data_IF_933638696212
#
_entry.id   IF_933638696212
#
_cell.length_a   1.000
_cell.length_b   1.000
_cell.length_c   1.000
_cell.angle_alpha   90.00
_cell.angle_beta   90.00
_cell.angle_gamma   90.00
#
_symmetry.space_group_name_H-M   'P 1'
#
loop_
_entity.id
_entity.type
_entity.pdbx_description
1 polymer ?
#
# COMPACT_ATOMS: atom_id res chain seq x y z
N UNK A 1 5.27 -2.15 40.11
CA UNK A 1 4.36 -2.19 39.09
C UNK A 1 4.88 -2.76 38.00
N UNK A 2 6.47 -3.11 37.76
CA UNK A 2 6.81 -3.15 36.33
C UNK A 2 7.20 -4.83 36.69
N UNK A 3 6.59 -5.42 37.40
CA UNK A 3 7.04 -6.96 37.40
C UNK A 3 5.66 -7.75 37.19
N UNK A 4 4.65 -6.88 37.42
CA UNK A 4 3.36 -7.85 37.62
C UNK A 4 2.76 -8.00 35.66
N UNK A 5 3.45 -6.75 34.72
CA UNK A 5 3.44 -6.63 33.64
C UNK A 5 3.67 -7.78 32.91
N UNK A 6 4.76 -8.65 33.41
CA UNK A 6 5.39 -9.46 32.46
C UNK A 6 5.09 -10.92 32.83
N UNK A 7 4.01 -11.16 34.07
CA UNK A 7 3.61 -12.59 34.12
C UNK A 7 2.17 -12.64 33.00
N UNK A 8 1.47 -11.63 32.69
CA UNK A 8 0.48 -11.79 31.93
C UNK A 8 0.83 -12.41 30.40
N UNK A 9 1.35 -11.59 30.19
CA UNK A 9 2.29 -11.44 28.84
C UNK A 9 3.06 -12.97 28.90
N UNK A 10 3.46 -13.66 29.84
CA UNK A 10 4.07 -15.15 28.79
C UNK A 10 3.41 -16.27 28.52
N UNK A 11 2.50 -16.36 29.49
CA UNK A 11 1.01 -17.36 29.55
C UNK A 11 0.25 -17.40 28.57
N UNK A 12 -0.21 -16.63 28.24
CA UNK A 12 -0.96 -15.96 26.83
C UNK A 12 -0.45 -16.00 25.57
N UNK A 13 0.84 -15.99 25.33
CA UNK A 13 1.32 -15.74 24.25
C UNK A 13 1.39 -16.53 23.26
N UNK A 14 0.91 -17.77 23.41
CA UNK A 14 0.74 -18.95 22.51
C UNK A 14 -0.37 -18.62 21.82
N UNK A 15 -1.75 -18.86 22.72
CA UNK A 15 -3.74 -18.92 22.35
C UNK A 15 -3.45 -18.27 20.79
N UNK A 16 -3.33 -17.24 20.85
CA UNK A 16 -4.03 -16.46 19.70
C UNK A 16 -2.81 -16.95 18.28
N UNK A 17 -2.03 -17.12 17.80
CA UNK A 17 -1.04 -17.73 17.25
C UNK A 17 -2.10 -19.15 16.97
N UNK A 18 -2.46 -20.11 17.89
CA UNK A 18 -2.80 -21.63 17.91
C UNK A 18 -4.09 -21.25 17.24
N UNK A 19 -5.08 -20.29 17.85
CA UNK A 19 -6.39 -19.89 16.81
C UNK A 19 -6.31 -19.71 15.23
N UNK A 20 -5.40 -18.87 15.12
CA UNK A 20 -4.94 -18.17 14.25
C UNK A 20 -4.39 -19.71 13.05
N UNK A 21 -3.78 -20.20 13.61
CA UNK A 21 -3.28 -21.69 12.53
C UNK A 21 -4.38 -22.55 12.53
N UNK A 22 -5.00 -22.55 13.58
CA UNK A 22 -6.97 -23.83 13.24
C UNK A 22 -7.96 -22.96 12.37
N UNK A 23 -8.08 -21.74 12.37
CA UNK A 23 -8.82 -21.07 11.45
C UNK A 23 -7.95 -21.32 9.70
N UNK A 24 -6.80 -20.65 10.22
CA UNK A 24 -6.02 -21.49 8.29
C UNK A 24 -6.36 -22.71 8.07
N UNK A 25 -5.89 -24.01 8.87
CA UNK A 25 -6.32 -25.35 8.25
C UNK A 25 -8.16 -25.50 8.48
N UNK A 26 -8.49 -24.75 9.09
CA UNK A 26 -10.28 -24.33 8.54
C UNK A 26 -10.45 -24.41 7.32
N UNK A 27 -9.78 -23.42 6.45
CA UNK A 27 -10.00 -22.64 5.51
C UNK A 27 -9.46 -22.99 4.43
N UNK A 28 -8.58 -23.60 4.56
CA UNK A 28 -7.47 -24.29 3.69
C UNK A 28 -8.17 -25.67 3.09
N UNK A 29 -8.64 -26.41 4.60
CA UNK A 29 -9.61 -27.62 4.10
C UNK A 29 -10.39 -27.33 3.44
N UNK A 30 -11.28 -26.30 3.56
CA UNK A 30 -12.56 -25.68 3.17
C UNK A 30 -12.39 -25.38 1.24
N UNK A 31 -11.03 -24.66 1.28
CA UNK A 31 -10.40 -24.21 -0.06
C UNK A 31 -10.60 -25.67 -0.88
N UNK A 32 -9.21 -26.71 -0.33
CA UNK A 32 -9.39 -28.14 -1.03
C UNK A 32 -10.78 -28.62 -1.35
N UNK A 33 -11.61 -28.79 -0.53
CA UNK A 33 -13.19 -29.37 -0.81
C UNK A 33 -13.60 -28.84 -1.60
N UNK A 34 -13.57 -27.37 -1.87
CA UNK A 34 -14.42 -26.81 -2.81
C UNK A 34 -13.44 -26.76 -4.14
N UNK A 35 -12.08 -26.67 -4.43
CA UNK A 35 -11.43 -27.24 -5.67
C UNK A 35 -11.91 -28.69 -6.07
N UNK A 36 -11.64 -29.75 -4.98
CA UNK A 36 -11.91 -31.05 -5.60
C UNK A 36 -13.62 -31.50 -5.98
N UNK A 37 -14.90 -31.00 -5.06
CA UNK A 37 -16.07 -31.40 -5.19
C UNK A 37 -17.05 -30.32 -5.86
N UNK A 38 -16.76 -29.29 -6.21
CA UNK A 38 -17.24 -27.85 -6.75
C UNK A 38 -18.04 -27.37 -5.61
N UNK A 39 -18.13 -27.80 -4.37
CA UNK A 39 -19.12 -27.71 -3.17
C UNK A 39 -18.39 -27.33 -1.86
N UNK A 40 -19.15 -26.24 -1.09
CA UNK A 40 -18.20 -26.04 -0.29
C UNK A 40 -18.54 -27.13 1.04
N UNK A 41 -18.14 -27.66 1.73
CA UNK A 41 -18.38 -28.63 2.90
C UNK A 41 -18.90 -27.78 3.73
N UNK A 42 -18.91 -26.78 4.34
CA UNK A 42 -18.83 -25.71 5.21
C UNK A 42 -20.21 -24.65 4.83
N UNK A 43 -21.34 -24.77 5.19
CA UNK A 43 -22.67 -23.96 4.70
C UNK A 43 -22.75 -23.02 5.62
N UNK A 44 -22.00 -21.57 5.45
CA UNK A 44 -22.00 -20.59 6.74
C UNK A 44 -22.48 -19.49 6.30
N UNK A 45 -22.83 -18.34 6.69
CA UNK A 45 -22.62 -17.19 6.08
C UNK A 45 -21.68 -16.64 5.97
N UNK A 46 -21.49 -15.88 4.41
CA UNK A 46 -20.33 -14.57 4.49
C UNK A 46 -20.07 -13.98 5.53
N UNK A 47 -21.01 -13.49 5.75
CA UNK A 47 -20.95 -12.46 7.36
C UNK A 47 -19.96 -12.84 8.78
N UNK A 48 -20.24 -14.56 8.90
CA UNK A 48 -19.53 -14.98 9.82
C UNK A 48 -17.60 -15.36 9.38
N UNK A 49 -17.70 -15.25 8.19
CA UNK A 49 -16.06 -15.07 7.44
C UNK A 49 -15.62 -13.19 7.74
N UNK A 50 -16.49 -12.34 7.42
CA UNK A 50 -15.82 -11.21 8.28
C UNK A 50 -16.42 -10.86 9.36
N UNK A 51 -16.54 -11.23 10.41
CA UNK A 51 -16.55 -11.24 11.68
C UNK A 51 -15.22 -11.60 12.16
N UNK A 52 -15.14 -12.94 11.38
CA UNK A 52 -13.80 -13.74 11.94
C UNK A 52 -12.74 -12.72 12.00
N UNK A 53 -12.91 -12.17 10.46
CA UNK A 53 -11.47 -11.50 10.13
C UNK A 53 -11.31 -10.18 11.23
N UNK A 54 -12.66 -9.25 11.25
CA UNK A 54 -12.12 -8.26 12.13
C UNK A 54 -11.96 -8.90 13.86
N UNK A 55 -12.80 -9.74 14.07
CA UNK A 55 -12.32 -9.99 15.23
C UNK A 55 -10.67 -10.70 15.29
N UNK A 56 -10.55 -11.00 14.72
CA UNK A 56 -8.73 -11.80 14.26
C UNK A 56 -8.18 -10.51 14.32
N UNK A 57 -7.89 -9.72 13.08
CA UNK A 57 -7.52 -8.28 12.92
C UNK A 57 -7.54 -7.68 13.76
N UNK A 58 -8.66 -7.47 14.89
CA UNK A 58 -8.44 -6.17 16.11
C UNK A 58 -7.91 -6.90 16.90
N UNK A 59 -8.11 -8.12 17.42
CA UNK A 59 -7.19 -8.74 18.56
C UNK A 59 -5.65 -8.92 18.00
N UNK A 60 -5.01 -9.09 16.76
CA UNK A 60 -4.09 -8.81 16.68
C UNK A 60 -3.10 -7.48 16.71
N UNK A 61 -4.03 -6.38 16.18
CA UNK A 61 -3.64 -4.94 16.39
C UNK A 61 -3.26 -4.78 17.96
N UNK A 62 -4.63 -4.66 18.62
CA UNK A 62 -4.58 -4.73 19.72
C UNK A 62 -3.06 -5.20 20.58
N UNK A 63 -2.97 -6.60 20.71
CA UNK A 63 -1.91 -7.68 21.10
C UNK A 63 -0.42 -6.99 20.31
N UNK A 64 -0.16 -6.66 19.69
CA UNK A 64 1.16 -6.98 18.70
C UNK A 64 1.40 -5.15 18.65
N UNK A 65 0.35 -4.47 18.11
CA UNK A 65 0.40 -3.02 17.64
C UNK A 65 -0.39 -1.78 18.61
N UNK A 66 -0.49 -1.94 19.57
CA UNK A 66 -1.64 -1.28 20.60
C UNK A 66 -0.44 0.30 21.15
N UNK A 67 0.92 0.45 20.72
CA UNK A 67 1.46 1.54 21.06
C UNK A 67 1.47 2.65 19.83
N UNK A 68 1.55 2.14 18.47
CA UNK A 68 2.25 2.68 17.10
C UNK A 68 1.05 2.21 16.50
N UNK A 69 0.23 3.69 16.63
CA UNK A 69 -0.83 3.53 15.57
C UNK A 69 -0.15 3.99 13.78
N UNK A 70 0.95 4.27 13.56
CA UNK A 70 1.68 4.62 12.55
C UNK A 70 2.16 3.45 12.09
N UNK A 71 1.74 2.12 11.54
CA UNK A 71 2.35 1.07 11.48
C UNK A 71 1.45 0.45 10.18
N UNK A 72 2.51 0.05 9.06
CA UNK A 72 1.78 -0.68 7.99
C UNK A 72 0.37 -1.47 8.30
N UNK A 73 0.62 -2.43 9.08
CA UNK A 73 -0.59 -3.33 9.54
C UNK A 73 -1.83 -2.49 10.03
N UNK A 74 -1.96 -1.39 10.79
CA UNK A 74 -3.00 -0.75 10.93
C UNK A 74 -3.46 -0.09 9.80
N UNK A 75 -2.89 0.19 9.08
CA UNK A 75 -3.71 0.63 7.32
C UNK A 75 -4.13 -0.09 6.74
N UNK A 76 -3.14 -1.04 6.85
CA UNK A 76 -3.41 -2.24 5.84
C UNK A 76 -4.48 -3.51 6.01
N UNK A 77 -4.57 -3.33 7.20
CA UNK A 77 -5.78 -4.68 7.49
C UNK A 77 -6.98 -4.37 7.26
N UNK A 78 -7.35 -2.95 7.87
CA UNK A 78 -8.73 -2.51 7.96
C UNK A 78 -9.45 -1.98 6.17
N UNK A 79 -8.29 -2.10 5.86
CA UNK A 79 -8.91 -1.43 4.43
C UNK A 79 -8.49 -2.83 3.56
N UNK A 80 -7.66 -4.01 3.70
CA UNK A 80 -7.65 -5.50 3.23
C UNK A 80 -9.48 -6.05 3.15
N UNK A 81 -9.69 -5.98 4.61
CA UNK A 81 -10.82 -6.39 5.06
C UNK A 81 -12.44 -5.74 4.53
N UNK A 82 -12.05 -4.46 4.31
CA UNK A 82 -13.06 -3.59 3.71
C UNK A 82 -13.04 -3.66 1.75
N UNK A 83 -12.10 -4.08 1.57
CA UNK A 83 -11.70 -4.18 -0.24
C UNK A 83 -12.08 -5.83 -0.47
N UNK A 84 -11.36 -6.77 0.71
CA UNK A 84 -12.09 -8.26 0.38
C UNK A 84 -13.58 -8.58 0.24
N UNK A 85 -14.10 -7.61 1.59
CA UNK A 85 -15.41 -8.65 1.83
C UNK A 85 -16.44 -7.02 1.16
N UNK A 86 -15.95 -6.63 0.88
CA UNK A 86 -16.63 -5.20 0.38
C UNK A 86 -18.57 -5.57 0.21
N UNK A 87 -18.51 -6.79 -1.32
CA UNK A 87 -19.87 -7.30 -1.45
C UNK A 87 -21.05 -7.66 -0.05
N UNK A 88 -20.06 -8.36 0.33
CA UNK A 88 -20.37 -9.07 1.85
C UNK A 88 -21.01 -7.83 3.30
N UNK A 89 -20.04 -7.43 3.21
CA UNK A 89 -20.55 -6.21 4.01
C UNK A 89 -21.77 -5.27 3.82
N UNK A 90 -21.67 -4.52 2.46
CA UNK A 90 -22.51 -3.95 2.27
C UNK A 90 -23.89 -4.47 1.49
N UNK A 91 -23.84 -5.43 0.96
CA UNK A 91 -24.91 -5.86 0.27
C UNK A 91 -25.59 -6.27 1.37
N UNK A 92 -24.87 -7.42 2.57
CA UNK A 92 -25.76 -7.97 3.58
C UNK A 92 -26.22 -6.55 4.62
N UNK A 93 -25.72 -6.00 4.66
CA UNK A 93 -26.12 -4.89 5.98
C UNK A 93 -26.74 -3.63 5.48
N UNK A 94 -26.71 -3.15 4.07
CA UNK A 94 -27.31 -2.32 3.40
C UNK A 94 -28.78 -2.13 2.47
N UNK A 95 -29.24 -3.96 2.13
CA UNK A 95 -29.73 -4.08 1.66
C UNK A 95 -29.61 -3.23 -0.04
N UNK A 96 -28.87 -3.43 -0.75
CA UNK A 96 -28.50 -2.84 -1.84
C UNK A 96 -28.68 -3.62 -2.69
N UNK A 97 -29.90 -3.64 -3.68
CA UNK A 97 -29.75 -4.16 -5.31
C UNK A 97 -28.81 -4.17 -5.68
N UNK A 98 -27.96 -5.43 -6.13
CA UNK A 98 -27.40 -5.27 -7.38
C UNK A 98 -27.56 -4.82 -8.63
N UNK A 99 -28.68 -4.35 -8.96
CA UNK A 99 -29.08 -3.76 -10.15
C UNK A 99 -28.54 -2.27 -10.22
N UNK A 100 -27.92 -1.68 -9.50
CA UNK A 100 -27.05 -0.30 -9.72
C UNK A 100 -25.92 -0.15 -10.27
N UNK A 101 -25.49 -1.71 -9.98
CA UNK A 101 -23.84 -1.93 -10.25
C UNK A 101 -23.89 -2.57 -11.94
N UNK A 102 -22.95 -1.56 -12.75
CA UNK A 102 -23.30 -1.79 -14.34
C UNK A 102 -22.54 -3.34 -14.30
N UNK A 103 -23.58 -3.80 -15.68
CA UNK A 103 -23.51 -5.11 -16.74
C UNK A 103 -22.42 -5.81 -16.10
N UNK A 104 -21.50 -5.48 -16.32
CA UNK A 104 -19.50 -6.10 -16.21
C UNK A 104 -19.62 -6.38 -14.95
N UNK A 105 -19.91 -5.93 -13.53
CA UNK A 105 -20.07 -6.54 -12.52
C UNK A 105 -20.85 -7.59 -12.24
N UNK A 106 -21.59 -7.49 -12.98
CA UNK A 106 -22.88 -8.02 -12.77
C UNK A 106 -22.86 -9.51 -12.81
N UNK A 107 -21.81 -9.67 -13.94
CA UNK A 107 -21.69 -11.45 -14.48
C UNK A 107 -20.54 -11.37 -13.82
N UNK A 108 -19.40 -10.92 -13.24
CA UNK A 108 -18.76 -11.13 -11.97
C UNK A 108 -18.90 -11.75 -10.44
N UNK A 109 -19.95 -11.32 -10.35
CA UNK A 109 -21.04 -11.59 -8.86
C UNK A 109 -21.80 -12.32 -9.15
N UNK A 110 -21.81 -13.37 -10.28
CA UNK A 110 -23.13 -14.23 -10.66
C UNK A 110 -22.34 -15.45 -10.55
N UNK A 111 -21.49 -16.10 -10.56
CA UNK A 111 -21.26 -17.59 -10.16
C UNK A 111 -20.66 -16.88 -8.46
N UNK A 112 -21.47 -18.00 -7.16
CA UNK A 112 -21.01 -18.00 -6.35
C UNK A 112 -20.10 -18.85 -5.77
N UNK A 113 -19.72 -19.93 -6.98
CA UNK A 113 -18.50 -20.97 -6.37
C UNK A 113 -17.36 -19.78 -6.67
N UNK A 114 -17.39 -19.42 -7.20
CA UNK A 114 -16.07 -18.24 -7.78
C UNK A 114 -15.98 -17.68 -6.63
N UNK A 115 -16.84 -16.71 -6.27
CA UNK A 115 -17.19 -15.62 -5.01
C UNK A 115 -16.85 -16.62 -3.61
N UNK A 116 -17.15 -17.83 -3.36
CA UNK A 116 -17.17 -18.65 -2.22
C UNK A 116 -15.02 -19.03 -2.44
N UNK A 117 -14.87 -19.47 -3.16
CA UNK A 117 -13.58 -19.52 -3.65
C UNK A 117 -12.17 -18.50 -3.80
N UNK A 118 -12.85 -17.14 -4.09
CA UNK A 118 -12.53 -15.99 -3.77
C UNK A 118 -12.35 -15.79 -2.63
N UNK A 119 -13.31 -15.94 -1.85
CA UNK A 119 -13.14 -15.65 -0.37
C UNK A 119 -12.26 -16.33 0.21
N UNK A 120 -12.48 -17.36 0.28
CA UNK A 120 -11.89 -18.51 1.20
C UNK A 120 -9.93 -18.54 0.57
N UNK A 121 -9.71 -17.64 -0.81
CA UNK A 121 -8.38 -17.25 -1.17
C UNK A 121 -7.95 -15.85 0.05
N UNK A 122 -8.64 -14.81 0.12
CA UNK A 122 -8.49 -14.12 1.06
C UNK A 122 -8.40 -14.31 2.20
N UNK A 123 -9.79 -14.97 2.98
CA UNK A 123 -9.28 -14.96 4.21
C UNK A 123 -8.00 -15.39 5.11
N UNK A 124 -7.56 -16.74 3.34
CA UNK A 124 -6.40 -17.62 4.08
C UNK A 124 -5.29 -16.83 3.91
N UNK A 125 -5.05 -15.88 3.48
CA UNK A 125 -4.08 -14.14 2.62
C UNK A 125 -4.21 -13.71 3.98
N UNK A 126 -4.83 -13.52 5.06
CA UNK A 126 -4.94 -12.60 5.58
C UNK A 126 -4.37 -13.61 7.06
N UNK A 127 -4.52 -14.67 7.09
CA UNK A 127 -4.42 -15.08 8.42
C UNK A 127 -2.64 -16.00 8.09
N UNK A 128 -2.35 -16.20 6.95
CA UNK A 128 -1.12 -16.54 6.61
C UNK A 128 -0.47 -15.12 7.05
N UNK A 129 -0.73 -13.50 6.71
CA UNK A 129 -0.07 -12.39 6.48
C UNK A 129 0.00 -12.27 7.83
N UNK A 130 -1.46 -12.52 8.82
CA UNK A 130 -1.10 -12.25 10.31
C UNK A 130 0.19 -13.22 11.03
N UNK A 131 0.21 -14.05 10.60
CA UNK A 131 0.89 -15.36 11.22
C UNK A 131 2.86 -15.10 10.69
N UNK A 132 2.42 -14.71 9.65
CA UNK A 132 4.39 -14.07 9.02
C UNK A 132 4.45 -12.79 10.18
N UNK A 133 3.80 -11.96 10.39
CA UNK A 133 3.74 -11.00 11.20
C UNK A 133 3.87 -10.80 12.53
N UNK A 134 3.44 -12.45 13.01
CA UNK A 134 3.92 -12.82 14.91
C UNK A 134 4.98 -13.35 14.94
N UNK A 135 5.44 -14.22 14.26
CA UNK A 135 6.66 -15.07 13.36
C UNK A 135 7.70 -13.85 13.59
N UNK A 136 7.77 -12.66 13.21
CA UNK A 136 8.78 -11.46 12.68
C UNK A 136 8.67 -10.72 13.97
N UNK A 137 7.52 -10.99 14.87
CA UNK A 137 7.57 -9.89 15.90
C UNK A 137 8.38 -10.74 17.10
N UNK A 138 8.24 -12.66 17.29
CA UNK A 138 9.00 -13.25 18.03
C UNK A 138 10.59 -13.25 18.32
N UNK A 139 11.19 -12.22 17.76
CA UNK A 139 12.83 -11.78 17.30
C UNK A 139 13.23 -10.42 18.20
N UNK A 140 12.00 -9.95 18.96
CA UNK A 140 12.31 -8.65 19.63
C UNK A 140 13.63 -8.40 20.33
N UNK A 141 14.59 -7.78 20.21
CA UNK A 141 15.83 -7.54 21.10
C UNK A 141 15.38 -6.29 22.00
N UNK A 142 16.24 -5.98 22.72
CA UNK A 142 16.40 -4.73 23.82
C UNK A 142 16.30 -3.72 22.80
N UNK A 143 15.18 -2.73 23.66
CA UNK A 143 14.65 -1.43 22.66
C UNK A 143 16.26 -0.43 23.44
N UNK A 144 16.23 0.18 21.93
CA UNK A 144 17.36 1.93 22.35
C UNK A 144 16.57 2.51 22.20
N UNK A 145 17.30 3.32 23.06
CA UNK A 145 16.86 4.87 23.03
C UNK A 145 17.22 5.97 22.14
N UNK A 146 18.67 5.43 21.69
CA UNK A 146 19.11 6.36 20.60
C UNK A 146 19.59 5.43 19.27
N UNK A 147 19.06 6.49 18.02
CA UNK A 147 19.48 5.80 16.78
C UNK A 147 21.00 5.77 16.47
N UNK A 148 21.20 3.82 16.28
CA UNK A 148 22.69 3.49 15.60
C UNK A 148 22.61 3.85 14.23
N UNK A 149 23.23 5.04 13.76
CA UNK A 149 23.60 5.68 12.88
C UNK A 149 25.45 4.77 12.22
N UNK A 150 25.57 4.68 11.43
CA UNK A 150 27.02 4.14 10.56
C UNK A 150 27.41 5.64 10.49
N UNK A 151 28.30 5.49 10.87
CA UNK A 151 29.90 6.70 11.08
C UNK A 151 29.72 7.54 9.50
N UNK A 152 29.68 6.42 8.49
CA UNK A 152 29.40 6.87 6.98
C UNK A 152 28.37 8.29 6.91
N UNK A 153 27.01 7.83 7.71
CA UNK A 153 26.23 8.34 7.33
C UNK A 153 26.40 9.90 7.66
N UNK A 154 27.07 10.28 9.19
CA UNK A 154 27.61 11.11 9.78
C UNK A 154 28.60 12.72 9.05
N UNK A 155 28.87 12.05 7.58
CA UNK A 155 29.51 12.64 6.77
C UNK A 155 29.34 12.85 5.25
N UNK A 156 27.76 12.57 5.42
CA UNK A 156 27.13 12.98 4.23
C UNK A 156 27.04 14.63 4.12
N UNK A 157 26.98 15.02 2.41
CA UNK A 157 26.61 16.43 2.43
C UNK A 157 24.77 16.43 2.13
N UNK A 158 24.08 16.30 2.94
CA UNK A 158 22.97 16.11 2.32
C UNK A 158 21.48 16.85 2.19
N UNK A 159 22.47 18.17 2.25
CA UNK A 159 22.12 19.94 1.98
C UNK A 159 22.39 19.58 0.17
N UNK A 160 23.22 19.15 0.00
CA UNK A 160 23.60 18.81 -1.72
C UNK A 160 22.33 18.23 -2.21
N UNK A 161 22.24 17.57 -1.51
CA UNK A 161 21.22 15.93 -2.04
C UNK A 161 19.82 16.09 -2.32
N UNK A 162 19.35 17.06 -0.98
CA UNK A 162 18.73 17.97 -1.16
C UNK A 162 18.19 18.69 -2.93
N UNK A 163 19.00 19.21 -2.52
CA UNK A 163 19.01 20.44 -3.88
C UNK A 163 19.26 19.75 -5.30
N UNK A 164 19.63 18.66 -5.13
CA UNK A 164 19.89 17.80 -6.53
C UNK A 164 18.43 17.26 -6.77
N UNK A 165 17.80 16.62 -5.98
CA UNK A 165 16.54 15.80 -5.86
C UNK A 165 15.54 17.22 -5.79
N UNK A 166 15.49 18.12 -5.54
CA UNK A 166 14.37 19.21 -5.96
C UNK A 166 15.06 19.84 -7.50
N UNK A 167 16.48 20.07 -8.15
CA UNK A 167 16.73 20.34 -9.75
C UNK A 167 15.83 18.95 -10.42
N UNK A 168 16.46 17.86 -10.12
CA UNK A 168 15.37 16.44 -10.56
C UNK A 168 13.91 16.66 -10.94
N UNK A 169 13.58 17.05 -9.75
CA UNK A 169 11.67 17.69 -9.11
C UNK A 169 11.41 18.64 -10.33
N UNK A 170 12.38 19.36 -10.09
CA UNK A 170 12.05 20.64 -11.48
C UNK A 170 11.79 20.42 -12.89
N UNK A 171 13.00 19.20 -12.82
CA UNK A 171 13.26 18.82 -14.48
C UNK A 171 12.11 18.10 -14.95
N UNK A 172 11.58 16.62 -13.76
CA UNK A 172 10.31 16.65 -14.18
C UNK A 172 9.29 17.29 -14.35
N UNK A 173 8.60 18.20 -13.42
CA UNK A 173 7.63 19.09 -13.99
C UNK A 173 7.95 19.65 -15.18
N UNK A 174 9.06 20.33 -15.45
CA UNK A 174 9.12 21.23 -17.21
C UNK A 174 8.84 20.05 -18.10
N UNK A 175 9.43 18.67 -18.30
CA UNK A 175 9.36 18.10 -19.36
C UNK A 175 7.85 17.59 -19.11
N UNK A 176 7.11 17.57 -17.95
CA UNK A 176 5.37 17.55 -18.19
C UNK A 176 4.89 18.43 -18.62
N UNK A 177 5.34 19.62 -18.37
CA UNK A 177 4.71 20.90 -19.27
C UNK A 177 4.96 20.89 -20.58
N UNK A 178 6.59 20.85 -20.52
CA UNK A 178 6.44 21.06 -21.78
C UNK A 178 6.28 19.56 -23.22
N UNK A 179 5.88 18.57 -22.68
CA UNK A 179 4.99 17.23 -23.34
C UNK A 179 3.09 17.79 -23.52
N UNK A 180 3.00 18.76 -22.73
CA UNK A 180 1.44 18.74 -22.64
C UNK A 180 0.66 18.74 -21.89
N UNK A 181 1.18 17.40 -20.75
CA UNK A 181 0.69 16.80 -19.85
C UNK A 181 0.34 17.23 -18.74
N UNK A 182 0.70 18.93 -18.84
CA UNK A 182 0.41 19.66 -17.41
C UNK A 182 -1.04 20.43 -17.49
N UNK A 183 -1.52 20.07 -18.68
CA UNK A 183 -3.42 20.74 -19.12
C UNK A 183 -4.00 19.31 -18.42
N UNK A 184 -3.53 18.03 -18.67
CA UNK A 184 -4.45 16.88 -18.40
C UNK A 184 -4.19 16.48 -16.88
N UNK A 185 -3.52 17.02 -15.85
CA UNK A 185 -3.42 17.08 -14.34
C UNK A 185 -4.64 17.71 -13.72
N UNK A 186 -5.50 18.95 -14.82
CA UNK A 186 -6.57 19.72 -13.90
C UNK A 186 -7.57 19.51 -14.44
N UNK A 187 -7.43 18.57 -15.75
CA UNK A 187 -8.66 18.79 -16.85
C UNK A 187 -9.46 17.59 -16.30
N UNK A 188 -9.80 17.19 -14.84
CA UNK A 188 -10.66 15.90 -14.24
C UNK A 188 -11.98 16.28 -15.00
N UNK A 189 -12.73 15.07 -15.50
CA UNK A 189 -13.67 15.20 -15.83
C UNK A 189 -14.15 15.02 -17.73
N UNK A 190 -12.95 15.48 -18.29
CA UNK A 190 -12.90 15.87 -19.80
C UNK A 190 -12.82 14.51 -20.59
N UNK A 191 -13.01 12.85 -20.20
CA UNK A 191 -12.71 11.84 -20.91
C UNK A 191 -11.17 11.66 -21.17
N UNK A 192 -10.48 12.35 -20.60
CA UNK A 192 -9.05 12.06 -21.22
C UNK A 192 -8.34 10.58 -19.79
N UNK A 193 -8.08 9.67 -20.50
CA UNK A 193 -7.63 7.98 -19.96
C UNK A 193 -6.88 8.42 -18.77
N UNK A 194 -7.09 8.02 -17.94
CA UNK A 194 -6.46 7.83 -16.59
C UNK A 194 -4.99 7.27 -16.82
N UNK A 195 -4.73 6.71 -17.78
CA UNK A 195 -3.44 6.32 -18.17
C UNK A 195 -2.71 7.33 -19.08
N UNK A 196 -2.99 8.29 -20.29
CA UNK A 196 -2.47 9.83 -20.12
C UNK A 196 -2.43 10.45 -19.42
N UNK A 197 -3.26 10.94 -18.20
CA UNK A 197 -2.87 11.40 -16.97
C UNK A 197 -2.03 10.54 -15.88
N UNK A 198 -1.31 9.68 -15.92
CA UNK A 198 -0.34 9.03 -15.10
C UNK A 198 0.99 9.24 -15.75
N UNK A 199 1.45 9.17 -16.38
CA UNK A 199 2.04 9.21 -17.29
C UNK A 199 3.64 9.97 -17.21
N UNK A 200 2.90 11.29 -16.54
CA UNK A 200 3.72 12.55 -15.96
C UNK A 200 4.08 12.38 -14.41
N UNK A 201 2.97 12.05 -13.76
CA UNK A 201 3.31 11.72 -12.08
C UNK A 201 4.28 10.70 -11.43
N UNK A 202 4.27 9.59 -12.23
CA UNK A 202 5.23 8.56 -12.16
C UNK A 202 6.72 8.38 -11.36
N UNK A 203 7.65 9.64 -11.38
CA UNK A 203 8.54 9.94 -11.00
C UNK A 203 8.86 11.38 -9.99
N UNK A 204 7.25 11.65 -9.89
CA UNK A 204 7.41 13.26 -8.68
C UNK A 204 7.37 12.50 -7.39
N UNK A 205 6.36 11.25 -7.15
CA UNK A 205 5.98 10.72 -6.25
C UNK A 205 7.73 10.31 -5.58
N UNK A 206 8.31 9.43 -6.09
CA UNK A 206 9.54 9.04 -6.45
C UNK A 206 10.49 9.79 -5.25
N UNK A 207 10.61 10.89 -5.98
CA UNK A 207 11.62 12.04 -5.65
C UNK A 207 11.05 12.67 -4.53
N UNK A 208 10.05 13.23 -3.96
CA UNK A 208 9.80 13.72 -2.61
C UNK A 208 9.86 12.57 -1.78
N UNK A 209 9.47 11.20 -1.87
CA UNK A 209 9.52 9.83 -0.91
C UNK A 209 11.21 10.36 -0.45
N UNK A 210 12.26 10.18 -1.70
CA UNK A 210 13.74 10.58 -1.67
C UNK A 210 14.13 11.59 -0.99
N UNK A 211 13.63 12.56 -1.28
CA UNK A 211 13.58 13.77 -0.41
C UNK A 211 13.36 13.73 1.18
N UNK A 212 12.69 13.07 1.38
CA UNK A 212 11.69 12.83 2.55
C UNK A 212 12.90 11.54 3.47
N UNK A 213 13.33 10.74 2.57
CA UNK A 213 14.40 9.87 3.47
C UNK A 213 15.49 10.61 3.88
N UNK A 214 15.94 11.23 2.99
CA UNK A 214 17.43 12.25 3.00
C UNK A 214 17.03 13.26 3.91
N UNK A 215 16.33 13.85 4.36
CA UNK A 215 15.89 14.92 5.25
C UNK A 215 15.80 14.28 6.31
N UNK A 216 15.02 13.14 6.91
CA UNK A 216 15.14 12.46 7.91
C UNK A 216 15.88 11.98 8.62
N UNK A 217 17.01 11.34 7.62
CA UNK A 217 18.40 10.42 7.81
C UNK A 217 19.15 11.81 8.81
N UNK A 218 19.43 12.83 7.93
CA UNK A 218 19.50 14.28 8.45
C UNK A 218 19.40 14.77 9.81
N UNK A 219 18.12 14.85 10.11
CA UNK A 219 17.29 14.76 11.15
C UNK A 219 17.80 14.14 12.39
N UNK A 220 17.99 12.65 11.94
CA UNK A 220 18.22 11.80 12.60
C UNK A 220 19.75 12.02 13.23
N UNK A 221 20.25 11.75 12.40
CA UNK A 221 21.93 12.38 12.53
C UNK A 221 22.53 13.54 13.34
N UNK A 222 21.29 14.21 13.48
CA UNK A 222 21.60 15.75 14.09
C UNK A 222 21.00 16.00 15.66
N UNK A 223 20.41 14.38 16.32
CA UNK A 223 19.52 13.92 16.89
C UNK A 223 18.36 15.07 17.47
N UNK A 224 17.73 15.59 16.22
CA UNK A 224 16.28 16.44 16.17
C UNK A 224 15.41 15.23 17.52
N UNK A 225 14.93 15.70 18.34
CA UNK A 225 13.94 14.57 19.03
C UNK A 225 12.66 15.31 19.71
N UNK A 226 12.36 17.14 19.12
CA UNK A 226 11.15 17.45 19.43
C UNK A 226 10.78 18.37 18.19
N UNK A 227 9.32 18.67 18.45
CA UNK A 227 8.89 19.37 16.62
C UNK A 227 8.97 20.89 17.19
N UNK A 228 10.02 21.60 18.40
CA UNK A 228 10.51 22.66 18.10
C UNK A 228 11.80 22.39 17.14
N UNK A 229 12.55 21.92 17.64
CA UNK A 229 13.58 21.14 16.73
C UNK A 229 13.38 20.80 15.51
N UNK A 230 12.74 20.34 15.61
CA UNK A 230 12.01 20.15 13.82
C UNK A 230 12.05 21.11 13.14
N UNK A 231 11.12 21.96 13.40
CA UNK A 231 10.74 23.37 12.47
C UNK A 231 12.12 24.33 12.68
N UNK A 232 13.12 24.57 13.63
CA UNK A 232 14.36 24.96 13.59
C UNK A 232 15.19 24.85 12.75
N UNK A 233 15.25 23.02 12.35
CA UNK A 233 16.61 22.28 12.02
C UNK A 233 16.27 21.81 10.65
N UNK A 234 15.00 21.77 10.04
CA UNK A 234 14.33 21.28 8.89
C UNK A 234 14.65 22.09 7.50
N UNK A 235 14.91 21.56 6.62
CA UNK A 235 15.66 22.17 5.29
C UNK A 235 14.35 22.65 4.54
N UNK A 236 14.58 24.06 4.50
CA UNK A 236 13.36 24.86 4.12
C UNK A 236 12.99 24.16 2.93
N UNK A 237 14.47 23.87 1.48
CA UNK A 237 13.63 23.62 0.67
C UNK A 237 13.19 22.53 0.60
N UNK A 238 12.89 21.68 1.48
CA UNK A 238 12.32 19.87 1.66
C UNK A 238 11.16 20.70 1.69
N UNK A 239 11.25 21.54 2.91
CA UNK A 239 9.44 21.68 3.00
C UNK A 239 8.62 22.49 1.81
N UNK A 240 9.24 23.64 1.18
CA UNK A 240 8.75 24.02 0.25
C UNK A 240 8.25 23.34 -0.80
N UNK A 241 9.35 22.15 -1.28
CA UNK A 241 8.82 20.99 -2.16
C UNK A 241 7.65 20.22 -1.63
N UNK A 242 7.65 19.95 -0.36
CA UNK A 242 6.61 18.94 -0.38
C UNK A 242 5.11 20.15 -0.35
N UNK A 243 5.66 21.24 -0.02
CA UNK A 243 4.58 21.68 0.20
C UNK A 243 3.68 21.85 -1.03
N UNK A 244 4.78 22.84 -2.08
CA UNK A 244 4.19 23.23 -3.34
C UNK A 244 3.67 21.65 -3.82
N UNK A 245 4.13 20.55 -4.01
CA UNK A 245 4.13 19.39 -4.60
C UNK A 245 2.27 18.82 -4.14
N UNK A 246 2.39 18.49 -2.70
CA UNK A 246 0.93 18.23 -2.22
C UNK A 246 -0.08 19.39 -2.28
N UNK A 247 0.31 20.90 -2.67
CA UNK A 247 -0.66 21.48 -2.99
C UNK A 247 -1.36 21.42 -4.92
N UNK A 248 -0.40 21.10 -5.87
CA UNK A 248 -0.54 20.97 -7.02
C UNK A 248 -0.86 19.24 -6.86
N UNK A 249 -1.08 18.18 -6.01
CA UNK A 249 -1.92 16.93 -6.50
C UNK A 249 -2.95 17.26 -5.58
N UNK A 250 -3.62 18.10 -4.94
CA UNK A 250 -4.89 18.29 -4.35
C UNK A 250 -5.44 19.28 -5.64
N UNK A 251 -5.16 20.02 -5.86
CA UNK A 251 -5.19 20.68 -7.37
C UNK A 251 -5.92 20.17 -8.28
N UNK A 252 -4.35 18.97 -8.67
CA UNK A 252 -5.20 17.51 -9.93
C UNK A 252 -6.49 16.81 -9.25
N UNK A 253 -6.36 16.95 -8.15
CA UNK A 253 -7.35 15.80 -7.61
C UNK A 253 -7.43 14.17 -7.77
N UNK A 254 -5.74 14.38 -7.79
CA UNK A 254 -5.23 13.50 -7.07
C UNK A 254 -4.28 13.06 -6.21
N UNK A 255 -5.42 12.32 -5.43
CA UNK A 255 -5.84 11.67 -3.70
C UNK A 255 -4.60 10.54 -3.82
N UNK A 256 -3.96 9.53 -4.73
CA UNK A 256 -3.17 8.44 -4.79
C UNK A 256 -1.76 9.15 -4.17
N UNK A 257 -1.31 9.88 -5.11
CA UNK A 257 -0.27 10.38 -4.80
C UNK A 257 -0.34 11.70 -3.90
N UNK A 258 -0.88 12.14 -3.49
CA UNK A 258 -1.36 12.93 -2.38
C UNK A 258 -0.63 12.15 -1.01
N UNK A 259 -1.31 11.30 -0.82
CA UNK A 259 -1.05 10.29 0.51
C UNK A 259 0.60 9.73 -0.05
N UNK A 260 0.78 9.58 -1.01
CA UNK A 260 2.43 8.99 -1.17
C UNK A 260 3.25 9.78 -0.77
N UNK A 261 2.88 10.61 -0.83
CA UNK A 261 3.76 11.96 -0.52
C UNK A 261 3.62 12.56 0.89
N UNK A 262 2.15 12.80 1.81
CA UNK A 262 2.57 13.09 2.55
C UNK A 262 2.60 12.16 3.72
N UNK A 263 2.13 11.00 4.08
CA UNK A 263 2.04 9.77 4.86
C UNK A 263 3.52 9.28 4.90
N UNK A 264 4.65 9.08 3.68
CA UNK A 264 5.82 9.22 4.18
C UNK A 264 6.55 10.24 5.43
N UNK A 265 6.20 11.52 5.10
CA UNK A 265 6.77 12.67 5.90
C UNK A 265 5.96 12.29 7.05
N UNK A 266 4.81 12.44 7.31
CA UNK A 266 4.09 11.99 8.73
C UNK A 266 4.80 10.52 9.29
N UNK A 267 4.66 9.56 8.65
CA UNK A 267 5.87 8.09 9.46
C UNK A 267 6.71 8.70 9.94
N UNK A 268 8.25 9.03 8.82
CA UNK A 268 9.00 9.69 9.29
C UNK A 268 9.01 10.36 10.76
N UNK A 269 8.29 11.62 10.15
CA UNK A 269 8.20 12.57 11.46
C UNK A 269 8.16 11.56 12.66
N UNK A 270 7.15 10.59 12.95
CA UNK A 270 6.87 9.77 14.17
C UNK A 270 8.02 8.85 14.83
N UNK A 271 8.72 8.72 13.22
CA UNK A 271 9.50 7.42 13.75
C UNK A 271 11.17 8.53 14.38
N UNK A 272 11.35 9.52 13.29
CA UNK A 272 12.65 9.87 13.91
C UNK A 272 12.69 10.89 14.73
N UNK A 273 11.49 11.69 14.66
CA UNK A 273 11.95 13.04 15.38
C UNK A 273 10.69 12.98 16.96
N UNK A 274 9.75 12.49 16.68
CA UNK A 274 8.34 12.46 17.92
C UNK A 274 7.40 11.36 17.36
N UNK A 275 6.84 10.66 18.43
CA UNK A 275 5.97 9.68 18.34
C UNK A 275 4.48 10.79 17.98
N UNK A 276 3.76 10.61 17.05
CA UNK A 276 2.46 11.29 17.11
C UNK A 276 1.71 10.87 17.64
N UNK A 277 0.67 11.40 19.25
CA UNK A 277 -0.51 10.97 19.58
C UNK A 277 -1.83 10.50 18.74
N UNK A 278 -2.05 9.50 19.30
CA UNK A 278 -3.06 8.99 18.62
C UNK A 278 -4.05 9.63 18.12
N UNK A 279 -4.35 10.81 19.01
CA UNK A 279 -5.43 11.70 18.84
C UNK A 279 -5.66 12.66 17.42
N UNK A 280 -4.59 12.79 17.27
CA UNK A 280 -4.08 13.66 16.36
C UNK A 280 -3.96 12.67 15.01
N UNK A 281 -3.82 11.47 15.18
CA UNK A 281 -3.66 10.43 13.68
C UNK A 281 -5.03 10.12 13.17
N UNK A 282 -5.56 9.87 14.31
CA UNK A 282 -7.20 9.60 14.49
C UNK A 282 -8.00 11.05 13.44
N UNK A 283 -7.68 11.78 13.65
CA UNK A 283 -7.97 13.41 13.69
C UNK A 283 -7.59 13.29 12.14
N UNK A 284 -5.92 13.08 11.77
CA UNK A 284 -5.67 13.03 10.60
C UNK A 284 -6.27 12.57 9.33
N UNK A 285 -7.03 11.07 9.90
CA UNK A 285 -7.44 9.66 8.68
C UNK A 285 -8.87 10.44 8.79
N UNK A 286 -9.84 10.93 10.21
CA UNK A 286 -10.84 11.58 10.04
C UNK A 286 -10.76 12.99 8.61
N UNK A 287 -10.14 13.68 8.96
CA UNK A 287 -10.15 14.66 8.07
C UNK A 287 -9.36 14.60 6.15
N UNK A 288 -8.77 13.39 6.31
CA UNK A 288 -7.95 12.30 5.08
C UNK A 288 -9.31 11.71 4.49
N UNK A 289 -10.39 11.17 5.16
CA UNK A 289 -11.75 10.35 4.49
C UNK A 289 -12.73 11.65 3.82
N UNK A 290 -12.68 13.01 4.45
CA UNK A 290 -13.25 14.28 4.30
C UNK A 290 -13.11 14.85 2.85
N UNK A 291 -11.60 14.71 2.72
CA UNK A 291 -10.71 15.31 1.68
C UNK A 291 -11.05 14.20 0.56
N UNK A 292 -11.14 12.06 0.95
CA UNK A 292 -11.43 11.57 -0.36
C UNK A 292 -12.63 11.79 -0.27
N UNK A 293 -13.52 12.01 0.15
CA UNK A 293 -14.73 12.20 -0.12
C UNK A 293 -15.30 13.42 -0.90
N UNK A 294 -15.13 14.30 -0.46
CA UNK A 294 -15.09 15.44 -1.45
C UNK A 294 -14.38 15.43 -2.91
N UNK A 295 -13.41 14.97 -2.72
CA UNK A 295 -12.77 15.30 -4.21
C UNK A 295 -13.02 13.99 -4.99
N UNK A 296 -13.91 12.85 -4.26
CA UNK A 296 -14.67 12.01 -4.95
C UNK A 296 -15.71 12.31 -6.11
N UNK A 297 -16.21 13.43 -5.06
CA UNK A 297 -17.80 13.79 -5.44
C UNK A 297 -17.56 14.92 -6.52
N UNK A 298 -16.47 15.46 -6.61
CA UNK A 298 -15.83 16.47 -7.63
C UNK A 298 -15.54 16.19 -9.30
N UNK A 299 -15.43 14.84 -8.88
CA UNK A 299 -15.23 13.97 -9.59
C UNK A 299 -15.67 14.17 -11.13
N UNK A 300 -17.22 14.12 -10.96
CA UNK A 300 -18.13 13.81 -11.52
C UNK A 300 -18.80 14.81 -12.51
N UNK A 301 -18.36 16.07 -12.16
CA UNK A 301 -18.31 17.12 -13.27
C UNK A 301 -19.61 17.43 -13.10
N UNK A 302 -20.81 16.49 -12.31
CA UNK A 302 -22.14 17.19 -11.48
C UNK A 302 -22.41 18.26 -10.48
N UNK A 303 -23.18 19.12 -10.46
CA UNK A 303 -23.49 19.70 -9.06
C UNK A 303 -24.33 18.75 -8.05
N UNK A 304 -23.66 18.21 -7.59
CA UNK A 304 -23.60 17.48 -6.33
C UNK A 304 -24.63 17.70 -5.36
N UNK A 305 -25.64 17.35 -5.20
CA UNK A 305 -26.83 17.42 -4.16
C UNK A 305 -26.38 16.77 -3.07
N UNK A 306 -26.33 17.49 -2.00
CA UNK A 306 -26.13 16.44 -0.99
C UNK A 306 -26.76 15.36 -0.13
N UNK A 307 -27.53 15.46 -1.01
CA UNK A 307 -29.14 14.03 -1.16
C UNK A 307 -28.53 13.15 -1.90
N UNK A 308 -27.54 13.73 -3.34
CA UNK A 308 -27.12 12.67 -3.88
C UNK A 308 -25.58 11.31 -3.62
N UNK A 309 -25.38 11.89 -2.15
CA UNK A 309 -24.06 10.88 -1.42
C UNK A 309 -24.43 10.02 -0.58
N UNK A 310 -24.57 8.85 -1.33
CA UNK A 310 -24.93 7.86 -0.59
C UNK A 310 -23.31 7.14 -0.19
N UNK A 311 -23.91 5.85 0.65
CA UNK A 311 -22.49 5.02 1.41
C UNK A 311 -21.96 4.45 -0.05
N UNK A 312 -22.51 3.69 -0.89
CA UNK A 312 -22.28 3.52 -2.31
C UNK A 312 -21.21 4.55 -2.92
N UNK A 313 -21.40 5.22 -3.61
CA UNK A 313 -21.10 6.53 -3.74
C UNK A 313 -19.32 6.85 -3.20
N UNK A 314 -19.44 6.99 -1.88
CA UNK A 314 -17.88 7.07 -1.19
C UNK A 314 -17.17 5.73 -1.46
N UNK A 315 -17.51 4.41 -1.20
CA UNK A 315 -17.13 3.21 -1.18
C UNK A 315 -17.12 2.31 -2.03
N UNK A 316 -17.47 2.93 -3.51
CA UNK A 316 -17.20 1.95 -4.76
C UNK A 316 -16.26 1.41 -5.20
N UNK A 317 -14.90 2.56 -4.78
CA UNK A 317 -13.69 2.16 -5.44
C UNK A 317 -13.12 0.52 -4.25
N UNK A 318 -14.07 0.59 -3.31
CA UNK A 318 -13.23 -0.78 -2.67
C UNK A 318 -13.98 -1.80 -3.16
N UNK A 319 -15.11 -1.72 -3.65
CA UNK A 319 -15.99 -2.94 -4.27
C UNK A 319 -15.05 -3.62 -5.89
N UNK A 320 -14.24 -2.42 -6.11
CA UNK A 320 -13.67 -3.07 -7.55
C UNK A 320 -12.18 -3.88 -7.11
N UNK A 321 -11.75 -3.73 -5.71
CA UNK A 321 -10.71 -5.13 -4.99
C UNK A 321 -11.40 -6.34 -4.98
N UNK A 322 -12.14 -6.83 -4.91
CA UNK A 322 -13.39 -8.16 -4.52
C UNK A 322 -13.55 -8.21 -5.92
N UNK A 323 -14.40 -7.85 -6.98
CA UNK A 323 -14.62 -7.71 -8.05
C UNK A 323 -13.22 -8.09 -8.99
N UNK A 324 -12.06 -7.80 -8.79
CA UNK A 324 -11.01 -7.74 -9.86
C UNK A 324 -10.47 -8.96 -9.04
N UNK A 325 -10.37 -9.53 -7.74
CA UNK A 325 -10.00 -10.56 -7.04
C UNK A 325 -10.68 -12.06 -7.71
N UNK A 326 -12.18 -11.70 -7.74
CA UNK A 326 -12.96 -12.50 -8.05
C UNK A 326 -12.81 -13.17 -9.85
N UNK A 327 -12.42 -11.91 -10.61
CA UNK A 327 -12.48 -12.14 -11.50
C UNK A 327 -11.20 -13.22 -12.22
N UNK A 328 -10.13 -12.67 -11.57
CA UNK A 328 -8.87 -12.98 -11.50
C UNK A 328 -9.10 -14.38 -10.94
N UNK A 329 -9.39 -14.83 -10.00
CA UNK A 329 -9.33 -16.21 -9.43
C UNK A 329 -10.20 -17.10 -10.82
N UNK A 330 -11.39 -16.50 -10.78
CA UNK A 330 -12.22 -17.11 -12.59
C UNK A 330 -10.76 -17.14 -13.12
N UNK A 331 -10.64 -16.25 -14.04
CA UNK A 331 -9.33 -16.22 -15.51
C UNK A 331 -8.61 -17.61 -14.95
N UNK A 332 -7.78 -17.33 -13.57
CA UNK A 332 -6.33 -17.86 -13.60
C UNK A 332 -7.40 -19.64 -13.27
N UNK A 333 -8.21 -19.39 -13.19
CA UNK A 333 -9.01 -21.62 -13.15
C UNK A 333 -9.68 -21.84 -14.33
N UNK A 334 -9.86 -21.10 -15.75
CA UNK A 334 -10.11 -21.49 -16.86
C UNK A 334 -8.77 -21.72 -17.85
N UNK A 335 -7.62 -21.63 -16.96
CA UNK A 335 -6.33 -22.51 -17.39
C UNK A 335 -5.29 -21.18 -17.58
N UNK A 336 -5.44 -20.33 -17.48
CA UNK A 336 -4.56 -18.52 -17.26
C UNK A 336 -3.87 -18.42 -16.41
N UNK A 337 -2.57 -19.02 -16.56
CA UNK A 337 -1.63 -18.95 -15.77
C UNK A 337 -0.56 -17.89 -15.87
N UNK A 338 -0.49 -16.88 -15.08
CA UNK A 338 0.95 -15.87 -15.59
C UNK A 338 2.26 -16.28 -15.79
N UNK A 339 2.40 -16.87 -14.26
CA UNK A 339 4.08 -17.51 -13.94
C UNK A 339 5.18 -16.33 -13.63
N UNK A 340 4.96 -15.09 -13.56
CA UNK A 340 5.79 -13.94 -12.98
C UNK A 340 6.50 -13.71 -13.90
N UNK A 341 5.25 -13.68 -15.48
CA UNK A 341 6.07 -12.88 -16.81
C UNK A 341 6.18 -11.42 -16.73
N UNK A 342 5.81 -10.87 -15.45
CA UNK A 342 5.55 -9.15 -15.20
C UNK A 342 6.89 -9.10 -14.49
N UNK A 343 7.47 -9.89 -14.12
CA UNK A 343 8.65 -9.59 -13.20
C UNK A 343 10.06 -8.85 -13.47
N UNK A 344 10.35 -9.46 -14.91
CA UNK A 344 11.24 -8.88 -15.36
C UNK A 344 11.25 -7.62 -15.75
N UNK A 345 9.72 -7.68 -16.36
CA UNK A 345 9.19 -6.02 -16.81
C UNK A 345 9.74 -4.71 -15.34
N UNK A 346 8.74 -4.97 -13.95
CA UNK A 346 9.14 -4.23 -12.56
C UNK A 346 10.51 -4.24 -12.75
N UNK A 347 11.39 -5.67 -12.86
CA UNK A 347 12.97 -5.06 -12.57
C UNK A 347 13.70 -4.13 -13.03
N UNK A 348 13.50 -4.41 -14.70
CA UNK A 348 13.53 -3.65 -15.31
C UNK A 348 13.63 -1.87 -15.54
N UNK A 349 12.10 -2.00 -15.07
CA UNK A 349 11.64 -0.71 -15.06
C UNK A 349 11.79 0.13 -13.96
N UNK A 350 12.94 -0.70 -12.59
CA UNK A 350 13.39 -0.03 -11.52
C UNK A 350 14.87 0.62 -12.06
N UNK A 351 15.10 0.76 -13.32
CA UNK A 351 16.18 1.22 -13.55
C UNK A 351 15.95 2.86 -14.06
N UNK A 352 16.68 3.40 -13.34
CA UNK A 352 16.26 5.41 -13.80
C UNK A 352 16.70 5.60 -14.78
N UNK A 353 15.93 6.12 -15.62
CA UNK A 353 15.48 6.59 -16.88
C UNK A 353 15.92 5.94 -18.12
N UNK A 354 16.72 4.35 -17.65
CA UNK A 354 17.06 3.61 -18.75
C UNK A 354 15.77 2.59 -18.85
N UNK A 355 15.08 2.58 -17.98
CA UNK A 355 14.14 1.06 -18.03
C UNK A 355 12.82 1.60 -19.27
N UNK A 356 12.10 2.30 -19.73
CA UNK A 356 11.49 2.74 -20.89
C UNK A 356 12.22 2.53 -22.15
N UNK A 357 13.50 2.71 -22.19
CA UNK A 357 14.69 2.65 -23.42
C UNK A 357 14.46 0.94 -23.74
N UNK A 358 15.21 0.35 -22.36
CA UNK A 358 14.93 -1.12 -22.39
C UNK A 358 14.35 -2.09 -22.72
N UNK A 359 12.93 -1.60 -22.56
CA UNK A 359 11.71 -1.93 -22.52
C UNK A 359 10.87 -1.68 -24.23
N UNK A 360 11.35 -0.56 -24.64
CA UNK A 360 11.12 -0.23 -25.99
C UNK A 360 11.73 -1.43 -27.18
N UNK A 361 12.74 -1.11 -26.25
CA UNK A 361 14.30 -1.51 -27.76
C UNK A 361 13.65 -3.79 -27.48
N UNK A 362 13.75 -4.40 -26.56
CA UNK A 362 13.12 -5.40 -26.14
C UNK A 362 11.58 -6.00 -26.31
N UNK A 363 10.79 -4.64 -27.33
CA UNK A 363 9.44 -5.03 -26.88
C UNK A 363 8.43 -5.40 -26.18
N UNK A 364 9.19 -5.22 -25.40
CA UNK A 364 8.21 -5.71 -23.85
C UNK A 364 7.18 -4.68 -23.49
N UNK A 365 5.95 -5.34 -22.96
CA UNK A 365 4.70 -4.04 -22.30
C UNK A 365 5.30 -3.78 -20.77
N UNK A 366 5.25 -2.61 -20.85
CA UNK A 366 5.26 -1.99 -19.32
C UNK A 366 3.24 -2.52 -18.76
N UNK A 367 2.51 -2.61 -19.45
CA UNK A 367 1.53 -2.58 -18.88
C UNK A 367 0.86 -3.89 -17.85
N UNK A 368 0.79 -3.68 -16.47
CA UNK A 368 0.28 -4.38 -15.57
C UNK A 368 -0.67 -5.46 -16.43
N UNK A 369 -0.09 -6.63 -15.99
CA UNK A 369 -0.90 -7.61 -17.25
C UNK A 369 -2.04 -8.08 -16.23
N UNK A 370 -2.02 -7.99 -14.97
CA UNK A 370 -3.56 -8.23 -13.97
C UNK A 370 -4.74 -6.85 -14.06
N UNK A 371 -4.22 -5.59 -14.22
CA UNK A 371 -4.80 -4.72 -14.33
C UNK A 371 -4.97 -4.60 -15.58
N UNK A 372 -4.40 -4.62 -16.71
CA UNK A 372 -5.05 -4.88 -18.24
C UNK A 372 -6.22 -6.31 -18.25
N UNK A 373 -6.20 -7.51 -17.98
CA UNK A 373 -6.81 -8.39 -18.02
C UNK A 373 -8.38 -8.45 -17.28
N UNK A 374 -8.24 -7.53 -16.11
CA UNK A 374 -9.83 -6.92 -15.30
C UNK A 374 -10.07 -5.94 -16.02
N UNK A 375 -9.20 -4.98 -16.73
CA UNK A 375 -9.71 -3.74 -17.73
C UNK A 375 -10.63 -4.23 -18.63
N UNK A 376 -9.75 -5.06 -19.03
CA UNK A 376 -10.60 -5.55 -20.68
C UNK A 376 -11.70 -6.57 -20.39
N UNK A 377 -11.67 -7.50 -19.73
CA UNK A 377 -12.47 -8.75 -19.23
C UNK A 377 -13.42 -8.31 -18.17
N UNK A 378 -13.36 -7.37 -17.60
CA UNK A 378 -14.76 -6.93 -17.42
C UNK A 378 -15.99 -5.68 -18.00
N UNK A 379 -15.37 -5.45 -19.33
CA UNK A 379 -15.57 -4.85 -20.46
C UNK A 379 -15.84 -3.23 -20.01
N UNK A 380 -14.55 -2.78 -18.94
CA UNK A 380 -14.80 -1.29 -18.17
C UNK A 380 -14.50 -0.33 -19.52
N UNK A 381 -15.23 0.72 -19.06
CA UNK A 381 -15.61 1.77 -20.26
C UNK A 381 -13.95 2.40 -20.24
N UNK A 382 -13.79 2.66 -21.68
CA UNK A 382 -12.85 3.06 -22.19
C UNK A 382 -12.27 4.10 -20.92
N UNK A 383 -11.12 4.34 -20.84
CA UNK A 383 -10.17 5.47 -20.08
C UNK A 383 -10.29 5.07 -18.50
N UNK A 384 -10.97 4.30 -17.88
CA UNK A 384 -10.90 3.87 -16.55
C UNK A 384 -10.03 2.60 -16.19
N UNK A 385 -9.17 3.27 -15.51
CA UNK A 385 -8.23 2.28 -14.79
C UNK A 385 -9.15 1.35 -13.59
N UNK A 386 -9.25 -0.17 -13.77
CA UNK A 386 -10.03 -0.53 -12.62
C UNK A 386 -9.05 -0.77 -11.16
N UNK A 387 -7.79 -1.00 -11.94
CA UNK A 387 -6.77 -1.01 -10.93
C UNK A 387 -6.83 -2.56 -11.28
N UNK A 388 -6.20 -3.52 -10.26
CA UNK A 388 -5.86 -4.93 -9.62
C UNK A 388 -6.56 -5.56 -8.28
N UNK A 389 -6.43 -6.28 -8.19
CA UNK A 389 -6.35 -7.09 -6.30
C UNK A 389 -5.01 -8.02 -6.11
N UNK A 390 -4.47 -7.13 -4.55
CA UNK A 390 -3.06 -7.96 -4.53
C UNK A 390 -3.11 -9.69 -4.62
N UNK A 391 -4.08 -10.23 -4.09
CA UNK A 391 -4.89 -11.47 -3.80
C UNK A 391 -5.21 -11.96 -5.19
N UNK A 392 -6.13 -11.16 -5.65
CA UNK A 392 -6.32 -12.10 -7.68
C UNK A 392 -4.89 -12.21 -7.72
N UNK A 393 -4.04 -10.80 -8.29
CA UNK A 393 -2.41 -11.00 -8.86
C UNK A 393 -1.82 -12.38 -8.01
N UNK A 394 -1.57 -12.16 -7.13
CA UNK A 394 -0.86 -13.20 -6.67
C UNK A 394 -1.51 -14.30 -7.15
N UNK A 395 -2.75 -14.74 -6.83
CA UNK A 395 -3.38 -16.23 -7.01
C UNK A 395 -3.12 -16.08 -8.87
N UNK A 396 -2.97 -15.42 -9.78
CA UNK A 396 -2.59 -15.66 -10.80
C UNK A 396 -1.86 -15.54 -11.42
N UNK A 397 -0.78 -15.71 -10.41
CA UNK A 397 0.97 -15.75 -10.61
C UNK A 397 0.96 -17.52 -10.38
N UNK A 398 0.51 -18.34 -9.41
CA UNK A 398 0.87 -19.40 -9.15
C UNK A 398 -0.30 -20.26 -8.00
N UNK A 399 -1.90 -19.44 -8.24
CA UNK A 399 -2.43 -20.13 -6.91
C UNK A 399 -2.14 -19.82 -5.79
N UNK A 400 -3.12 -20.43 -4.78
CA UNK A 400 -2.86 -20.90 -3.73
C UNK A 400 -1.63 -20.92 -3.36
N UNK A 401 -0.71 -21.67 -3.63
CA UNK A 401 0.72 -21.94 -2.61
C UNK A 401 1.91 -20.63 -2.45
N UNK A 402 1.55 -19.35 -4.26
CA UNK A 402 2.13 -18.65 -4.09
C UNK A 402 1.96 -17.22 -3.33
N UNK A 403 0.35 -17.63 -3.27
CA UNK A 403 -0.14 -16.65 -1.75
C UNK A 403 -0.15 -16.87 -0.45
N UNK A 404 0.31 -18.00 -0.33
CA UNK A 404 0.69 -18.27 1.15
C UNK A 404 2.04 -17.94 1.56
N UNK A 405 2.93 -18.51 0.40
CA UNK A 405 4.56 -18.31 0.48
C UNK A 405 4.57 -16.72 0.63
N UNK A 406 4.35 -16.11 -0.12
CA UNK A 406 4.70 -14.23 -1.01
C UNK A 406 4.02 -13.47 0.61
N UNK A 407 2.61 -14.00 0.93
CA UNK A 407 2.39 -13.37 2.46
C UNK A 407 2.33 -13.28 3.38
N UNK A 408 3.22 -14.91 3.70
CA UNK A 408 3.65 -15.12 5.12
C UNK A 408 5.17 -14.28 4.98
N UNK A 409 5.60 -14.41 4.19
CA UNK A 409 7.44 -13.74 3.81
C UNK A 409 7.08 -12.14 3.93
N UNK A 410 5.78 -11.61 3.48
CA UNK A 410 5.69 -10.47 3.61
C UNK A 410 5.54 -9.72 4.95
N UNK A 411 4.42 -10.62 5.48
CA UNK A 411 4.06 -10.27 7.00
C UNK A 411 5.73 -10.10 7.91
N UNK A 412 5.80 -11.05 7.39
CA UNK A 412 7.56 -11.38 8.31
C UNK A 412 8.30 -10.23 8.42
N UNK A 413 8.75 -9.53 7.05
CA UNK A 413 9.40 -8.95 6.30
C UNK A 413 9.03 -7.29 7.18
N UNK A 414 7.54 -7.48 6.76
CA UNK A 414 7.24 -6.10 7.50
C UNK A 414 7.33 -5.58 8.72
N UNK A 415 7.05 -6.56 9.69
CA UNK A 415 6.96 -6.97 11.16
C UNK A 415 8.76 -7.00 11.83
N UNK A 416 9.74 -7.56 11.05
CA UNK A 416 10.91 -7.14 11.31
C UNK A 416 11.41 -6.32 11.00
N UNK A 417 10.72 -5.61 9.77
CA UNK A 417 11.33 -3.65 9.58
C UNK A 417 11.01 -3.12 10.62
N UNK A 418 9.51 -2.94 11.08
CA UNK A 418 9.08 -2.44 12.23
C UNK A 418 9.55 -2.49 13.25
N UNK A 419 10.34 -3.90 13.92
CA UNK A 419 10.98 -4.07 15.06
C UNK A 419 12.40 -3.62 14.86
N UNK A 420 13.07 -3.75 13.91
CA UNK A 420 14.30 -3.01 13.73
C UNK A 420 14.38 -1.40 13.64
N UNK A 421 13.57 -0.63 13.00
CA UNK A 421 13.26 0.59 13.33
C UNK A 421 12.78 0.89 14.15
N UNK A 422 11.94 0.70 14.56
CA UNK A 422 10.70 1.07 16.00
C UNK A 422 11.38 1.00 17.86
N UNK A 423 12.27 -0.72 17.66
CA UNK A 423 12.47 -0.75 18.50
C UNK A 423 14.10 -0.74 19.01
N UNK A 424 14.96 -1.60 17.78
CA UNK A 424 15.69 -1.82 17.96
C UNK A 424 16.91 -0.02 17.45
N UNK A 425 15.76 0.56 16.75
CA UNK A 425 16.59 1.63 16.24
C UNK A 425 18.03 1.68 15.29
N UNK A 426 17.73 0.96 14.71
CA UNK A 426 19.16 0.37 13.55
C UNK A 426 18.72 1.12 12.64
N UNK A 427 19.52 2.14 11.76
CA UNK A 427 19.82 2.45 10.89
C UNK A 427 20.35 1.71 9.68
N UNK A 428 19.47 1.91 8.66
CA UNK A 428 19.70 1.03 7.13
C UNK A 428 19.26 1.77 5.95
N UNK A 429 19.60 2.76 5.06
CA UNK A 429 18.97 3.40 3.97
C UNK A 429 17.85 2.87 3.55
N UNK A 430 18.35 1.68 2.92
CA UNK A 430 17.31 0.48 2.56
C UNK A 430 16.23 0.50 3.33
N UNK A 431 16.41 0.17 4.57
CA UNK A 431 15.07 -0.15 5.36
C UNK A 431 14.03 0.92 5.42
N UNK A 432 15.13 2.38 6.11
CA UNK A 432 14.02 2.99 5.60
C UNK A 432 13.51 3.54 4.43
N UNK A 433 13.81 3.86 3.07
CA UNK A 433 13.32 3.11 1.96
C UNK A 433 12.40 2.74 1.74
N UNK A 434 12.48 1.23 2.15
CA UNK A 434 11.32 0.03 2.00
C UNK A 434 10.38 -0.13 3.03
N UNK A 435 11.01 0.50 3.99
CA UNK A 435 9.60 0.98 5.24
C UNK A 435 8.55 2.27 4.71
N UNK A 436 8.94 3.28 4.37
CA UNK A 436 8.68 4.68 4.30
C UNK A 436 7.64 4.21 2.94
N UNK A 437 8.53 3.43 1.67
CA UNK A 437 7.59 3.69 0.89
C UNK A 437 6.64 2.69 0.85
N UNK A 438 6.51 1.03 1.98
CA UNK A 438 5.58 0.37 2.00
C UNK A 438 4.79 0.75 2.88
N UNK A 439 4.53 1.66 3.77
CA UNK A 439 3.94 2.23 4.82
C UNK A 439 3.04 3.26 4.10
N UNK A 440 3.82 4.02 3.21
CA UNK A 440 2.65 5.29 2.67
C UNK A 440 1.70 4.79 1.76
N UNK A 441 2.13 3.28 0.72
CA UNK A 441 1.37 2.32 -0.35
C UNK A 441 0.05 1.53 0.55
N UNK A 442 0.25 1.25 2.03
CA UNK A 442 -0.41 0.45 3.00
C UNK A 442 -1.56 0.60 2.53
N UNK A 443 -2.72 1.62 2.05
CA UNK A 443 -4.18 1.76 1.81
C UNK A 443 -4.65 1.29 0.52
N UNK A 444 -3.19 1.55 -0.47
CA UNK A 444 -3.28 1.17 -2.36
C UNK A 444 -2.87 -0.24 -2.48
N UNK A 445 -1.83 -0.76 -1.62
CA UNK A 445 -1.24 -2.23 -1.89
C UNK A 445 -2.31 -3.40 -1.67
N UNK A 446 -3.43 -2.81 -1.45
CA UNK A 446 -4.77 -4.10 -1.60
C UNK A 446 -5.16 -4.41 -3.07
N UNK A 447 -4.91 -2.80 -3.88
CA UNK A 447 -5.23 -2.59 -5.46
C UNK A 447 -4.20 -2.80 -6.35
N UNK A 448 -3.10 -3.25 -6.04
CA UNK A 448 -1.66 -3.00 -6.53
C UNK A 448 -1.12 -4.29 -7.09
N UNK A 449 -0.70 -4.50 -8.04
CA UNK A 449 0.46 -5.66 -8.70
C UNK A 449 1.39 -6.17 -7.03
N UNK A 450 1.77 -7.17 -7.13
CA UNK A 450 2.67 -7.84 -6.19
C UNK A 450 4.36 -7.29 -6.50
N UNK A 451 4.50 -7.09 -7.36
CA UNK A 451 5.71 -6.74 -8.09
C UNK A 451 5.97 -5.01 -8.16
N UNK A 452 4.60 -4.31 -8.56
CA UNK A 452 4.78 -3.21 -8.63
C UNK A 452 6.06 -2.21 -7.56
N UNK A 453 5.45 -2.82 -6.30
CA UNK A 453 6.86 -2.11 -5.26
C UNK A 453 8.34 -2.25 -5.69
N UNK A 454 8.77 -3.43 -6.12
CA UNK A 454 10.08 -3.88 -6.89
C UNK A 454 10.45 -2.39 -7.63
N UNK A 455 9.78 -2.05 -8.61
CA UNK A 455 10.73 -0.94 -9.87
C UNK A 455 10.90 -0.06 -8.92
N UNK A 456 9.97 0.34 -7.86
CA UNK A 456 10.17 1.83 -7.74
C UNK A 456 10.80 1.83 -6.51
N UNK A 457 11.09 0.72 -5.26
CA UNK A 457 11.96 0.83 -4.67
C UNK A 457 13.42 0.83 -5.35
N UNK A 458 13.84 0.54 -6.14
CA UNK A 458 14.91 -0.32 -7.01
C UNK A 458 15.35 1.36 -7.42
N UNK A 459 14.16 2.14 -8.29
CA UNK A 459 14.10 3.02 -8.68
C UNK A 459 14.83 4.02 -7.61
N UNK A 460 14.88 4.18 -6.76
CA UNK A 460 14.73 5.33 -5.80
C UNK A 460 16.21 4.82 -4.91
N UNK A 461 16.32 3.32 -4.86
CA UNK A 461 17.30 2.80 -4.15
C UNK A 461 18.96 3.33 -4.87
N UNK A 462 18.39 2.70 -6.12
CA UNK A 462 20.00 3.12 -7.16
C UNK A 462 20.41 4.89 -7.55
N UNK A 463 19.01 5.57 -7.36
CA UNK A 463 19.35 6.95 -7.11
C UNK A 463 20.07 7.58 -5.41
N UNK A 464 19.58 6.77 -4.42
CA UNK A 464 20.17 6.99 -3.29
C UNK A 464 21.46 6.68 -3.44
N UNK A 465 21.49 5.15 -3.28
CA UNK A 465 23.07 5.05 -3.40
C UNK A 465 24.53 5.88 -4.03
N UNK A 466 23.49 6.37 -5.47
CA UNK A 466 24.63 7.19 -6.49
C UNK A 466 24.40 8.58 -5.98
N UNK A 467 23.70 9.21 -5.41
CA UNK A 467 23.97 10.70 -4.61
C UNK A 467 24.79 9.92 -3.20
N UNK A 468 24.36 9.22 -2.50
CA UNK A 468 25.05 9.52 -0.86
C UNK A 468 26.86 8.59 -1.56
N UNK A 469 26.80 8.01 -2.44
CA UNK A 469 28.70 7.79 -3.30
C UNK A 469 28.88 9.05 -3.27
N UNK A 470 28.13 9.97 -4.33
CA UNK A 470 29.22 11.26 -4.62
C UNK A 470 29.25 12.29 -3.58
N UNK A 471 28.18 12.26 -2.39
CA UNK A 471 28.37 13.24 -1.43
C UNK A 471 29.02 12.99 -0.07
N UNK A 472 29.16 11.68 -0.07
CA UNK A 472 29.87 11.38 1.25
C UNK A 472 31.48 12.47 0.92
N UNK A 473 32.12 12.80 2.46
CA UNK A 473 33.18 13.46 2.00
C UNK A 473 34.24 12.76 2.53
N UNK A 474 35.02 12.31 1.21
CA UNK A 474 35.68 11.79 1.51
C UNK A 474 37.40 12.41 2.47
N UNK A 475 37.24 12.30 3.59
CA UNK A 475 38.30 12.93 4.67
C UNK A 475 39.05 12.06 5.33
#
# INVERSE_FOLDING_TARGET
>A
MKQEHNYLTTKNSKVFPSILVIFLLIYVVEYVAVVAFNESPFSHPAMMDVSIAIVCSFWYLVRYRRDKLLCFELMFLPIFIIGSFYSDIVLSTLNFSIDGVGGAFRNAIIDTTIVNKSRLVQMITLFVFMLGCIIGHKQEREASSTWILPNEYLRVNYGAIIKILVILLLAEVLKNYLNGNFSTWFSYGSGVADNERNQGLGHIDSLCLLSTVVEFTRLASLGVASARQFLSKVNRLYLLEIIIVSLLLILSGNRNEMLLICLPVVVAYSIFVKQIPNKYILLGLALGLVVMVYSGLTRQGDTISMSDIDLYSITRDFSLVQINCDYLVKYTDDGHLHLFSTLPASLLGGIPYLGPVIFNALGLDLTSQSTYITTEGLAAWEGTGLGTSLVGDLYYNAKLPFVIVFMSLFGYAISRMHIRFLVERRYSLLYVLIYLYIVSNAVYFVRQQWDFPISRIMYCFIILVVLYKIFINRT
#
